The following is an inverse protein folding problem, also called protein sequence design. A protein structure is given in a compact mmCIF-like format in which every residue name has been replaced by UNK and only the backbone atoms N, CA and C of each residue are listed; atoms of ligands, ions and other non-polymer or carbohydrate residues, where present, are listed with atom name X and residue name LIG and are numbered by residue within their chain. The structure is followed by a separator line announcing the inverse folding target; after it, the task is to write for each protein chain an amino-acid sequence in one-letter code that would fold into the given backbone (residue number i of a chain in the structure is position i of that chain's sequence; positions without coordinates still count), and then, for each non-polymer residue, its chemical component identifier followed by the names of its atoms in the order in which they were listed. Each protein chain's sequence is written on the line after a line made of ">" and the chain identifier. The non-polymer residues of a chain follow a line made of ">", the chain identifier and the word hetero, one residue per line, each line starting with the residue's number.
data_IF_809488719791
#
_entry.id   IF_809488719791
#
_cell.length_a   1.000
_cell.length_b   1.000
_cell.length_c   1.000
_cell.angle_alpha   90.00
_cell.angle_beta   90.00
_cell.angle_gamma   90.00
#
_symmetry.space_group_name_H-M   'P 1'
#
loop_
_entity.id
_entity.type
_entity.pdbx_description
1 polymer ?
#
# COMPACT_ATOMS: atom_id res chain seq x y z
N UNK A 1 -15.33 -4.39 -35.11
CA UNK A 1 -15.16 -4.50 -34.35
C UNK A 1 -14.38 -5.34 -32.73
N UNK A 2 -14.33 -4.53 -31.98
CA UNK A 2 -13.73 -4.91 -31.23
C UNK A 2 -12.15 -4.20 -30.64
N UNK A 3 -11.67 -3.38 -31.06
CA UNK A 3 -10.70 -2.52 -30.37
C UNK A 3 -10.65 -2.58 -28.73
N UNK A 4 -9.86 -3.65 -27.44
CA UNK A 4 -9.83 -3.20 -26.59
C UNK A 4 -9.34 -4.70 -25.93
N UNK A 5 -8.60 -4.22 -25.01
CA UNK A 5 -7.65 -5.02 -24.19
C UNK A 5 -5.97 -5.14 -24.90
N UNK A 6 -5.90 -4.35 -25.01
CA UNK A 6 -4.10 -4.23 -25.30
C UNK A 6 -3.86 -3.52 -24.04
N UNK A 7 -4.52 -4.33 -23.22
CA UNK A 7 -3.52 -4.00 -21.57
C UNK A 7 -1.76 -4.56 -21.95
N UNK A 8 -0.98 -3.83 -22.57
CA UNK A 8 0.46 -3.74 -22.48
C UNK A 8 0.60 -4.40 -20.98
N UNK A 9 1.54 -5.54 -21.06
CA UNK A 9 1.20 -6.45 -19.74
C UNK A 9 1.55 -5.83 -18.87
N UNK A 10 0.95 -6.26 -17.62
CA UNK A 10 0.95 -6.09 -15.87
C UNK A 10 2.51 -5.69 -15.98
N UNK A 11 3.45 -6.68 -16.62
CA UNK A 11 4.72 -6.74 -15.86
C UNK A 11 5.60 -5.88 -16.66
N UNK A 12 5.38 -4.80 -17.62
CA UNK A 12 5.92 -4.03 -18.28
C UNK A 12 5.35 -2.59 -17.63
N UNK A 13 4.75 -2.60 -16.77
CA UNK A 13 3.70 -1.57 -16.02
C UNK A 13 4.81 -1.19 -14.92
N UNK A 14 4.99 -3.04 -14.50
CA UNK A 14 5.93 -3.33 -12.70
C UNK A 14 7.64 -2.55 -12.99
N UNK A 15 7.80 -2.89 -14.21
CA UNK A 15 9.16 -2.35 -14.68
C UNK A 15 9.51 -0.53 -14.76
N UNK A 16 8.30 0.21 -15.27
CA UNK A 16 8.47 0.90 -15.55
C UNK A 16 8.05 1.95 -13.89
N UNK A 17 7.82 1.40 -13.20
CA UNK A 17 7.30 2.09 -11.81
C UNK A 17 8.31 1.70 -10.74
N UNK A 18 9.05 0.58 -11.08
CA UNK A 18 10.19 -0.14 -10.38
C UNK A 18 11.17 0.99 -10.79
N UNK A 19 11.85 1.80 -11.63
CA UNK A 19 12.45 2.65 -12.06
C UNK A 19 12.42 4.00 -11.68
N UNK A 20 11.13 4.84 -12.12
CA UNK A 20 10.94 5.74 -11.54
C UNK A 20 9.70 6.57 -10.46
N UNK A 21 9.28 5.68 -9.90
CA UNK A 21 8.43 6.07 -8.26
C UNK A 21 8.73 5.44 -7.09
N UNK A 22 9.65 4.46 -7.16
CA UNK A 22 10.58 4.09 -5.97
C UNK A 22 11.66 4.61 -5.31
N UNK A 23 11.63 5.95 -5.60
CA UNK A 23 12.56 7.19 -4.98
C UNK A 23 12.28 7.76 -3.67
N UNK A 24 11.23 7.15 -3.31
CA UNK A 24 10.69 7.26 -1.53
C UNK A 24 12.21 6.11 -1.06
N UNK A 25 12.62 6.50 0.21
CA UNK A 25 13.68 6.34 1.05
C UNK A 25 12.86 4.69 0.65
N UNK A 26 14.08 3.75 0.60
CA UNK A 26 13.82 2.26 0.60
C UNK A 26 14.59 1.85 2.27
N UNK A 27 13.58 2.15 3.02
CA UNK A 27 13.92 1.90 4.55
C UNK A 27 13.23 0.17 4.89
N UNK A 28 14.49 -0.16 4.42
CA UNK A 28 13.80 -2.05 4.49
C UNK A 28 13.14 -2.59 6.01
N UNK A 29 12.88 -3.25 6.15
CA UNK A 29 11.89 -3.81 6.98
C UNK A 29 12.25 -3.41 8.55
N UNK A 30 13.78 -4.02 8.23
CA UNK A 30 14.94 -4.16 9.48
C UNK A 30 15.18 -2.52 10.18
N UNK A 31 14.85 -1.47 9.17
CA UNK A 31 15.52 -0.27 9.25
C UNK A 31 14.04 0.86 9.95
N UNK A 32 12.85 0.20 9.26
CA UNK A 32 11.57 0.39 10.13
C UNK A 32 11.42 0.32 11.20
N UNK A 33 11.96 -1.18 11.15
CA UNK A 33 11.52 -1.53 13.12
C UNK A 33 12.40 -0.58 13.86
N UNK A 34 13.92 -0.50 13.53
CA UNK A 34 14.74 0.07 14.35
C UNK A 34 13.92 2.15 14.77
N UNK A 35 13.79 2.52 12.84
CA UNK A 35 13.33 3.59 13.32
C UNK A 35 11.80 4.21 14.53
N UNK A 36 11.10 2.86 14.01
CA UNK A 36 9.80 2.39 15.11
C UNK A 36 10.03 2.23 16.39
N UNK A 37 11.40 1.57 16.63
CA UNK A 37 12.11 1.76 17.59
C UNK A 37 11.08 0.11 18.30
N UNK A 38 10.85 -0.64 17.88
CA UNK A 38 9.82 -1.75 17.56
C UNK A 38 10.61 -2.84 18.49
N UNK A 39 9.48 -3.39 19.44
CA UNK A 39 10.13 -4.58 20.05
C UNK A 39 10.37 -6.35 19.14
N UNK A 40 11.62 -6.68 19.98
CA UNK A 40 12.04 -7.63 19.33
C UNK A 40 11.38 -8.60 18.53
N UNK A 41 9.94 -8.65 19.17
CA UNK A 41 8.82 -9.41 18.87
C UNK A 41 7.99 -9.34 18.02
N UNK A 42 8.09 -8.09 17.38
CA UNK A 42 7.44 -7.43 16.39
C UNK A 42 7.77 -7.80 14.73
N UNK A 43 6.51 -8.05 14.65
CA UNK A 43 5.91 -9.17 13.25
C UNK A 43 5.64 -8.47 11.96
N UNK A 44 6.74 -8.56 10.85
CA UNK A 44 6.06 -7.80 9.79
C UNK A 44 5.27 -8.45 8.91
N UNK A 45 3.47 -7.70 9.36
CA UNK A 45 2.61 -8.44 8.34
C UNK A 45 2.35 -7.96 6.79
N UNK A 46 2.70 -6.83 6.31
CA UNK A 46 2.91 -6.84 5.07
C UNK A 46 2.81 -5.06 5.22
N UNK A 47 2.49 -4.65 3.85
CA UNK A 47 2.07 -3.13 3.18
C UNK A 47 0.63 -2.92 3.54
N UNK A 48 0.35 -1.87 4.09
CA UNK A 48 -1.11 -1.90 4.08
C UNK A 48 -1.62 -0.56 3.43
N UNK A 49 -2.58 0.34 2.60
CA UNK A 49 -3.34 1.75 1.99
C UNK A 49 -3.38 2.11 2.95
N UNK A 50 -3.10 3.49 2.94
CA UNK A 50 -3.55 3.83 4.24
C UNK A 50 -3.84 6.11 4.16
N UNK A 51 -5.09 6.03 4.59
CA UNK A 51 -5.41 7.36 4.16
C UNK A 51 -4.82 8.50 5.35
N UNK A 52 -4.06 9.55 5.26
CA UNK A 52 -3.74 9.74 6.17
C UNK A 52 -5.27 11.77 6.26
N UNK A 53 -5.93 11.40 5.15
CA UNK A 53 -6.85 12.65 5.52
C UNK A 53 -7.97 12.05 6.50
N UNK A 54 -8.47 10.78 6.58
CA UNK A 54 -9.21 10.52 7.56
C UNK A 54 -9.28 9.21 8.77
N UNK A 55 -7.73 9.06 8.68
CA UNK A 55 -7.18 8.32 9.35
C UNK A 55 -7.64 6.68 9.37
N UNK A 56 -7.77 6.28 8.05
CA UNK A 56 -8.15 4.94 7.59
C UNK A 56 -7.63 4.20 6.70
N UNK A 57 -7.87 2.96 6.87
CA UNK A 57 -6.96 2.02 6.09
C UNK A 57 -8.06 1.19 4.67
N UNK A 58 -7.36 0.96 3.74
CA UNK A 58 -8.21 0.35 3.08
C UNK A 58 -8.23 -1.27 3.40
N UNK A 59 -9.63 -1.76 3.49
CA UNK A 59 -9.91 -2.84 3.94
C UNK A 59 -9.97 -3.98 2.98
N UNK A 60 -10.50 -3.47 1.90
CA UNK A 60 -11.28 -3.90 0.64
C UNK A 60 -11.34 -3.23 -0.48
N UNK A 61 -10.62 -4.23 -1.75
CA UNK A 61 -10.90 -3.19 -3.04
C UNK A 61 -10.70 -4.30 -4.33
N UNK A 62 -11.94 -4.33 -4.69
CA UNK A 62 -12.62 -4.86 -5.69
C UNK A 62 -12.87 -4.04 -6.98
N UNK A 63 -11.93 -4.25 -8.26
CA UNK A 63 -12.58 -4.00 -9.71
C UNK A 63 -13.17 -4.57 -10.09
N UNK A 64 -14.57 -3.87 -10.59
CA UNK A 64 -15.77 -4.64 -11.63
C UNK A 64 -16.01 -3.74 -12.83
N UNK A 65 -15.95 -4.28 -13.60
CA UNK A 65 -15.85 -3.27 -15.25
C UNK A 65 -16.57 -2.28 -15.27
N UNK A 66 -17.62 -1.84 -14.23
CA UNK A 66 -18.12 -0.45 -13.95
C UNK A 66 -17.86 0.17 -13.05
N UNK A 67 -17.11 -0.27 -11.96
CA UNK A 67 -17.34 0.15 -10.59
C UNK A 67 -15.57 -0.21 -10.18
N UNK A 68 -15.15 0.63 -9.06
CA UNK A 68 -14.79 0.09 -8.22
C UNK A 68 -14.94 0.49 -6.88
N UNK A 69 -14.78 -0.77 -6.53
CA UNK A 69 -15.59 -0.57 -4.97
C UNK A 69 -14.42 -0.66 -3.74
N UNK A 70 -14.47 0.04 -3.23
CA UNK A 70 -13.44 0.03 -2.02
C UNK A 70 -14.13 0.10 -0.38
N UNK A 71 -13.54 -0.21 0.62
CA UNK A 71 -14.22 -0.25 1.98
C UNK A 71 -12.72 0.19 2.94
N UNK A 72 -12.87 1.45 3.58
CA UNK A 72 -11.87 1.75 4.52
C UNK A 72 -12.34 1.10 6.15
N UNK A 73 -11.02 1.01 6.79
CA UNK A 73 -11.48 0.17 8.39
C UNK A 73 -10.31 1.43 8.97
N UNK A 74 -10.96 1.53 10.37
CA UNK A 74 -10.33 2.67 11.45
C UNK A 74 -8.85 1.86 12.06
N UNK A 75 -9.28 0.39 11.77
CA UNK A 75 -8.26 -0.23 12.70
C UNK A 75 -7.30 -1.24 11.49
N UNK A 76 -5.89 -1.21 11.82
CA UNK A 76 -4.99 -1.55 10.99
C UNK A 76 -5.36 -3.17 11.09
N UNK A 77 -5.61 -3.92 11.68
CA UNK A 77 -6.15 -5.49 11.87
C UNK A 77 -6.89 -5.59 10.59
N UNK A 78 -7.73 -5.02 10.35
CA UNK A 78 -8.60 -4.97 9.46
C UNK A 78 -8.73 -4.55 8.03
N UNK A 79 -7.21 -3.85 8.01
CA UNK A 79 -6.65 -3.54 6.37
C UNK A 79 -6.32 -4.68 5.89
N UNK A 80 -6.19 -4.08 4.49
CA UNK A 80 -5.85 -5.20 3.60
C UNK A 80 -4.61 -5.02 3.40
N UNK A 81 -4.06 -6.46 4.06
CA UNK A 81 -2.24 -6.86 3.87
C UNK A 81 -1.87 -7.44 2.73
N UNK A 82 -1.08 -6.70 1.83
CA UNK A 82 -0.74 -7.06 0.77
C UNK A 82 0.94 -7.08 0.86
N UNK A 83 1.05 -8.63 0.50
CA UNK A 83 2.51 -9.33 0.72
C UNK A 83 3.79 -8.21 -0.05
N UNK A 84 3.64 -7.41 -1.11
CA UNK A 84 4.48 -6.98 -2.44
C UNK A 84 4.38 -5.39 -2.43
N UNK A 85 5.06 -4.69 -2.28
CA UNK A 85 4.87 -3.07 -2.38
C UNK A 85 4.16 -2.56 -3.47
N UNK A 86 4.48 -3.32 -4.51
CA UNK A 86 3.96 -3.63 -6.21
C UNK A 86 2.25 -3.65 -6.31
N UNK A 87 1.58 -4.32 -5.50
CA UNK A 87 0.36 -4.99 -5.38
C UNK A 87 -0.06 -3.77 -4.89
N UNK A 88 0.27 -3.31 -3.47
CA UNK A 88 -0.14 -2.06 -2.72
C UNK A 88 -0.12 -0.85 -4.08
N UNK A 89 0.92 -0.40 -4.97
CA UNK A 89 0.96 0.52 -5.27
C UNK A 89 -0.17 0.75 -6.71
N UNK A 90 -0.47 -0.99 -7.30
CA UNK A 90 -1.29 -0.92 -8.15
C UNK A 90 -2.64 -0.66 -7.78
N UNK A 91 -2.96 -0.97 -6.34
CA UNK A 91 -4.26 -0.61 -6.16
C UNK A 91 -4.30 0.86 -5.51
N UNK A 92 -2.88 1.39 -5.06
CA UNK A 92 -3.17 3.06 -4.92
C UNK A 92 -3.55 3.97 -6.14
N UNK A 93 -2.87 3.51 -7.02
CA UNK A 93 -2.74 3.90 -8.54
C UNK A 93 -4.55 4.04 -8.80
N UNK A 94 -4.96 2.89 -8.87
CA UNK A 94 -6.27 3.35 -9.40
C UNK A 94 -7.03 3.84 -7.86
N UNK A 95 -6.95 4.52 -7.16
CA UNK A 95 -7.40 5.30 -5.93
C UNK A 95 -6.79 6.62 -5.97
N UNK A 96 -7.31 7.42 -7.13
CA UNK A 96 -6.82 8.42 -7.34
C UNK A 96 -7.99 9.51 -6.94
N UNK A 97 -9.15 9.38 -6.18
CA UNK A 97 -9.84 10.29 -5.15
C UNK A 97 -9.47 10.73 -4.00
N UNK A 98 -8.75 9.70 -3.42
CA UNK A 98 -8.01 9.96 -2.30
C UNK A 98 -6.17 9.94 -1.95
N UNK A 99 -6.13 11.01 -1.25
CA UNK A 99 -4.60 10.87 -0.29
C UNK A 99 -4.46 9.57 -0.44
N UNK A 100 -3.26 8.72 -0.16
CA UNK A 100 -2.81 7.67 0.08
C UNK A 100 -1.62 6.96 0.38
N UNK A 101 -1.27 6.92 1.52
CA UNK A 101 -0.21 6.35 2.44
C UNK A 101 -0.03 5.30 1.88
N UNK A 102 1.60 3.75 1.65
CA UNK A 102 1.77 2.79 1.50
C UNK A 102 2.25 2.40 2.56
N UNK A 103 1.84 2.03 3.56
CA UNK A 103 2.49 1.70 5.26
C UNK A 103 3.29 0.34 5.45
N UNK A 104 4.22 -0.32 5.76
CA UNK A 104 4.27 -1.39 6.45
C UNK A 104 3.82 -1.70 7.52
N UNK A 105 2.96 -2.45 7.85
CA UNK A 105 2.27 -3.06 8.84
C UNK A 105 3.08 -4.19 9.64
N UNK A 106 3.47 -3.89 11.00
CA UNK A 106 3.85 -4.60 12.05
C UNK A 106 2.84 -4.85 13.29
N UNK A 107 3.20 -5.96 13.50
CA UNK A 107 2.51 -6.70 14.62
C UNK A 107 3.23 -6.41 15.94
N UNK A 108 3.04 -5.92 16.77
CA UNK A 108 3.61 -6.43 18.05
C UNK A 108 2.99 -6.92 19.04
N UNK A 109 3.03 -7.82 20.16
CA UNK A 109 1.76 -8.82 21.12
C UNK A 109 1.19 -7.53 22.01
N UNK A 110 1.26 -6.48 21.91
CA UNK A 110 0.55 -5.07 22.65
C UNK A 110 -0.49 -4.16 20.99
N UNK A 111 0.29 -3.82 20.06
CA UNK A 111 -0.25 -3.01 19.18
C UNK A 111 0.05 -3.20 17.69
N UNK A 112 -0.35 -2.98 17.29
CA UNK A 112 0.08 -2.71 15.63
C UNK A 112 0.46 -0.98 15.15
N UNK A 113 1.82 -1.42 14.69
CA UNK A 113 2.61 -0.27 14.04
C UNK A 113 2.74 -0.35 12.27
N UNK A 114 2.42 1.43 12.17
CA UNK A 114 2.84 1.79 10.20
C UNK A 114 3.88 2.62 10.09
N UNK A 115 4.68 1.88 9.02
CA UNK A 115 5.83 2.78 8.72
C UNK A 115 5.46 3.18 7.31
N UNK A 116 5.43 4.74 6.41
CA UNK A 116 4.44 4.87 5.46
C UNK A 116 6.32 4.72 4.69
N UNK A 117 5.98 4.20 3.52
CA UNK A 117 7.54 3.65 2.59
C UNK A 117 6.93 4.41 0.61
N UNK A 118 5.66 4.90 0.72
CA UNK A 118 5.25 5.42 -0.34
C UNK A 118 4.59 6.49 -0.10
N UNK A 119 4.06 7.58 -0.78
CA UNK A 119 2.86 7.98 -1.14
C UNK A 119 2.33 8.68 -2.42
N UNK A 120 1.27 8.56 -2.74
CA UNK A 120 0.78 9.09 -4.20
C UNK A 120 0.90 10.57 -4.57
N UNK A 121 0.94 11.29 -3.31
CA UNK A 121 1.01 12.76 -2.97
C UNK A 121 2.16 13.23 -2.90
N UNK A 122 2.41 14.44 -3.75
CA UNK A 122 3.69 15.05 -2.91
C UNK A 122 3.11 16.26 -2.14
N UNK A 123 4.30 15.85 -1.01
CA UNK A 123 4.47 16.92 0.35
C UNK A 123 5.12 18.33 0.28
#
# INVERSE_FOLDING_TARGET
>A
MGQAKQRGSREVRIKQAQERKLEGERITIEEAKKHLNLPEGSEFKGYVIHLPDTDEFLSVFEETEAMVNTAYAKIPDLAKVFQSIESAVEVAEEITKHRILICLLFESDKQYFIQPVWANFEE
#
